data_IF_179649163641
#
_entry.id   IF_179649163641
#
_cell.length_a   1.000
_cell.length_b   1.000
_cell.length_c   1.000
_cell.angle_alpha   90.00
_cell.angle_beta   90.00
_cell.angle_gamma   90.00
#
_symmetry.space_group_name_H-M   'P 1'
#
loop_
_entity.id
_entity.type
_entity.pdbx_description
1 polymer ?
#
# COMPACT_ATOMS: atom_id res chain seq x y z
N UNK A 1 34.57 18.99 -7.76
CA UNK A 1 35.72 17.26 -7.73
C UNK A 1 34.36 16.26 -7.47
N UNK A 2 35.23 15.23 -7.91
CA UNK A 2 34.40 14.17 -7.49
C UNK A 2 35.39 13.60 -6.79
N UNK A 3 34.67 13.84 -5.42
CA UNK A 3 35.32 12.91 -4.17
C UNK A 3 35.36 11.25 -4.84
N UNK A 4 37.20 10.80 -4.79
CA UNK A 4 37.14 9.50 -5.23
C UNK A 4 37.13 8.61 -3.89
N UNK A 5 35.80 8.31 -3.69
CA UNK A 5 34.84 7.56 -2.73
C UNK A 5 35.34 6.08 -2.59
N UNK A 6 36.17 5.52 -1.96
CA UNK A 6 36.76 3.82 -1.68
C UNK A 6 35.32 2.95 -1.70
N UNK A 7 35.46 1.99 -2.34
CA UNK A 7 34.37 0.99 -2.47
C UNK A 7 33.40 0.86 -1.37
N UNK A 8 33.79 0.48 -0.39
CA UNK A 8 33.43 0.78 1.15
C UNK A 8 32.51 1.74 1.52
N UNK A 9 32.76 2.83 1.50
CA UNK A 9 32.32 4.31 1.05
C UNK A 9 30.85 4.33 0.52
N UNK A 10 30.53 3.86 -0.40
CA UNK A 10 29.93 3.95 -1.94
C UNK A 10 28.90 2.91 -1.31
N UNK A 11 29.15 1.32 -0.94
CA UNK A 11 28.51 0.42 -0.35
C UNK A 11 27.87 1.17 1.01
N UNK A 12 28.10 1.94 1.66
CA UNK A 12 27.52 2.57 2.87
C UNK A 12 26.48 3.52 2.42
N UNK A 13 26.88 4.56 1.65
CA UNK A 13 25.83 5.17 0.79
C UNK A 13 24.71 4.35 0.37
N UNK A 14 25.06 3.56 -0.24
CA UNK A 14 23.56 2.70 -0.52
C UNK A 14 23.31 1.99 0.12
N UNK A 15 23.70 1.56 1.03
CA UNK A 15 22.66 0.76 2.14
C UNK A 15 22.03 1.84 2.82
N UNK A 16 22.63 3.27 3.32
CA UNK A 16 21.84 4.32 3.75
C UNK A 16 20.60 4.80 3.02
N UNK A 17 20.73 4.83 1.69
CA UNK A 17 19.41 4.92 0.57
C UNK A 17 18.70 4.27 0.77
N UNK A 18 19.07 3.14 0.67
CA UNK A 18 18.05 2.04 0.76
C UNK A 18 17.29 1.41 1.77
N UNK A 19 18.21 2.11 2.99
CA UNK A 19 17.31 1.66 4.52
C UNK A 19 16.13 2.87 4.55
N UNK A 20 16.75 4.25 4.15
CA UNK A 20 15.70 4.89 4.23
C UNK A 20 14.42 5.25 2.84
N UNK A 21 14.58 4.78 1.95
CA UNK A 21 13.59 4.28 1.06
C UNK A 21 12.67 3.10 2.06
N UNK A 22 13.44 1.87 2.32
CA UNK A 22 12.55 0.59 2.59
C UNK A 22 11.82 1.23 3.82
N UNK A 23 12.20 2.14 5.14
CA UNK A 23 11.15 2.61 5.73
C UNK A 23 10.04 3.47 5.49
N UNK A 24 10.28 4.92 4.34
CA UNK A 24 8.73 4.90 3.82
C UNK A 24 7.92 3.97 3.06
N UNK A 25 8.33 3.01 2.53
CA UNK A 25 7.65 2.36 1.68
C UNK A 25 7.20 1.62 3.12
N UNK A 26 7.91 0.74 3.67
CA UNK A 26 7.00 0.16 5.32
C UNK A 26 6.07 1.13 5.62
N UNK A 27 6.35 2.36 6.08
CA UNK A 27 5.16 3.37 6.09
C UNK A 27 4.06 3.88 5.31
N UNK A 28 4.13 4.06 4.18
CA UNK A 28 3.14 3.94 2.89
C UNK A 28 2.23 2.52 2.98
N UNK A 29 2.73 1.23 3.36
CA UNK A 29 2.11 0.14 3.74
C UNK A 29 1.47 -0.31 4.49
N UNK A 30 2.23 0.37 5.85
CA UNK A 30 1.23 0.15 6.94
C UNK A 30 -0.09 1.15 6.98
N UNK A 31 0.24 2.48 6.51
CA UNK A 31 -0.44 3.42 6.18
C UNK A 31 -2.16 3.09 5.14
N UNK A 32 -1.72 2.44 4.16
CA UNK A 32 -2.83 1.56 3.73
C UNK A 32 -3.21 1.06 3.66
N UNK A 33 -2.53 0.21 5.04
CA UNK A 33 -3.24 -1.18 5.68
C UNK A 33 -4.18 -1.09 6.45
N UNK A 34 -4.02 0.59 7.25
CA UNK A 34 -4.32 0.77 8.46
C UNK A 34 -5.87 1.82 8.17
N UNK A 35 -5.59 2.30 7.11
CA UNK A 35 -6.26 3.87 6.92
C UNK A 35 -7.43 3.18 5.86
N UNK A 36 -9.04 3.54 5.54
CA UNK A 36 -9.73 3.81 4.57
C UNK A 36 -10.29 4.82 4.11
N UNK A 37 -9.99 5.61 3.28
CA UNK A 37 -10.34 6.98 2.41
C UNK A 37 -11.41 6.86 2.00
N UNK A 38 -12.23 7.63 3.35
CA UNK A 38 -13.74 8.08 3.27
C UNK A 38 -14.19 9.30 2.42
N UNK A 39 -15.15 9.54 1.16
CA UNK A 39 -15.53 10.41 0.57
C UNK A 39 -15.92 11.25 2.14
N UNK A 40 -15.93 12.23 2.66
CA UNK A 40 -16.80 13.22 3.42
C UNK A 40 -17.09 14.76 2.85
N UNK A 41 -18.47 14.85 2.64
CA UNK A 41 -18.80 15.85 2.10
C UNK A 41 -18.93 17.14 3.36
N UNK A 42 -17.92 18.10 3.39
CA UNK A 42 -18.13 19.35 3.91
C UNK A 42 -18.12 20.70 3.02
N UNK A 43 -19.44 21.66 3.50
CA UNK A 43 -20.03 22.72 2.45
C UNK A 43 -19.86 22.32 0.66
N UNK A 44 -20.01 21.00 0.45
CA UNK A 44 -20.39 20.89 -0.87
C UNK A 44 -18.66 20.72 -1.58
N UNK A 45 -17.96 20.30 -0.62
CA UNK A 45 -16.47 19.90 -1.45
C UNK A 45 -16.60 18.34 -1.05
N UNK A 46 -16.05 17.10 -1.64
CA UNK A 46 -15.85 15.96 -1.43
C UNK A 46 -14.29 15.86 -1.14
N UNK A 47 -13.97 16.12 0.55
CA UNK A 47 -12.73 16.04 1.07
C UNK A 47 -12.40 14.65 1.40
N UNK A 48 -10.92 13.66 0.84
CA UNK A 48 -10.69 12.21 1.08
C UNK A 48 -10.27 12.65 2.70
N UNK A 49 -10.98 11.55 4.05
CA UNK A 49 -10.61 11.90 5.25
C UNK A 49 -9.66 10.40 5.30
N UNK A 50 -8.90 10.20 6.10
CA UNK A 50 -8.22 9.01 6.19
C UNK A 50 -9.24 8.55 7.56
N UNK A 51 -9.89 7.52 7.53
CA UNK A 51 -10.34 6.80 8.73
C UNK A 51 -10.06 5.92 9.39
N UNK A 52 -9.59 5.48 10.59
CA UNK A 52 -8.69 4.19 10.63
C UNK A 52 -9.58 3.22 10.63
N UNK A 53 -9.46 1.88 9.88
CA UNK A 53 -10.44 0.75 9.50
C UNK A 53 -9.41 -0.01 8.81
N UNK A 54 -8.80 -1.05 9.73
CA UNK A 54 -8.11 -2.19 9.20
C UNK A 54 -8.49 -3.27 8.70
N UNK A 55 -10.03 -3.23 8.68
CA UNK A 55 -10.50 -4.35 8.33
C UNK A 55 -11.39 -3.70 6.58
N UNK A 56 -11.88 -2.57 6.59
CA UNK A 56 -11.81 -2.22 5.19
C UNK A 56 -11.17 -0.93 4.76
N UNK A 57 -9.99 -1.27 4.98
CA UNK A 57 -8.39 -0.16 4.62
C UNK A 57 -8.67 -0.23 2.90
N UNK A 58 -7.87 0.79 2.22
CA UNK A 58 -7.73 0.71 1.34
C UNK A 58 -7.18 -0.19 0.20
N UNK A 59 -6.31 -0.84 0.20
CA UNK A 59 -6.01 -2.07 -0.47
C UNK A 59 -6.85 -3.33 -0.53
N UNK A 60 -7.90 -3.00 0.49
CA UNK A 60 -9.39 -3.93 0.46
C UNK A 60 -9.84 -3.52 -0.94
N UNK A 61 -10.20 -2.00 -0.59
CA UNK A 61 -11.13 -1.51 -1.59
C UNK A 61 -10.31 -1.25 -2.99
N UNK A 62 -9.36 -1.39 -3.27
CA UNK A 62 -8.68 -1.89 -4.42
C UNK A 62 -8.49 -2.92 -5.15
N UNK A 63 -8.93 -4.11 -3.83
CA UNK A 63 -8.93 -5.48 -4.28
C UNK A 63 -10.48 -6.05 -4.89
N UNK A 64 -11.33 -5.10 -3.96
CA UNK A 64 -12.63 -5.59 -4.61
C UNK A 64 -13.03 -4.78 -5.75
N UNK A 65 -12.60 -3.37 -6.08
CA UNK A 65 -12.34 -2.44 -7.35
C UNK A 65 -12.23 -3.64 -8.75
N UNK A 66 -10.68 -4.25 -8.17
CA UNK A 66 -10.61 -4.80 -9.17
C UNK A 66 -11.17 -6.03 -9.40
N UNK A 67 -11.96 -7.44 -8.54
CA UNK A 67 -12.66 -8.09 -8.51
C UNK A 67 -14.08 -7.40 -9.46
N UNK A 68 -14.47 -6.18 -9.15
CA UNK A 68 -15.67 -6.07 -10.04
C UNK A 68 -15.46 -5.24 -11.39
N UNK A 69 -14.14 -4.84 -11.76
CA UNK A 69 -13.39 -4.70 -13.02
C UNK A 69 -13.59 -5.54 -14.02
N UNK A 70 -12.76 -6.84 -13.48
CA UNK A 70 -11.58 -7.67 -14.12
C UNK A 70 -12.55 -8.82 -14.24
N UNK A 71 -13.53 -9.30 -13.30
CA UNK A 71 -14.11 -10.57 -13.51
C UNK A 71 -15.04 -10.41 -14.22
N UNK A 72 -15.32 -11.83 -14.90
CA UNK A 72 -16.41 -12.04 -15.66
C UNK A 72 -17.74 -12.36 -14.95
N UNK A 73 -18.99 -12.08 -15.50
CA UNK A 73 -19.91 -12.41 -14.54
C UNK A 73 -20.51 -12.93 -14.09
N UNK A 74 -19.78 -14.53 -14.33
CA UNK A 74 -20.24 -15.79 -14.21
C UNK A 74 -19.05 -16.23 -12.69
N UNK A 75 -18.09 -15.45 -12.40
CA UNK A 75 -16.55 -15.65 -11.75
C UNK A 75 -16.48 -15.07 -10.56
N UNK A 76 -16.67 -15.22 -9.32
CA UNK A 76 -16.32 -14.79 -7.89
C UNK A 76 -14.75 -15.55 -7.42
N UNK A 77 -14.15 -13.92 -6.76
CA UNK A 77 -13.60 -14.61 -6.24
C UNK A 77 -13.57 -15.18 -4.85
N UNK A 78 -13.06 -16.52 -4.28
CA UNK A 78 -13.32 -17.34 -3.18
C UNK A 78 -11.78 -17.03 -2.23
N UNK A 79 -11.86 -16.91 -1.32
CA UNK A 79 -11.01 -17.05 0.08
C UNK A 79 -10.82 -18.51 0.47
N UNK A 80 -9.59 -19.26 0.02
CA UNK A 80 -9.54 -20.76 0.16
C UNK A 80 -8.80 -20.52 1.62
N UNK A 81 -8.51 -19.97 2.35
CA UNK A 81 -7.73 -19.49 3.84
C UNK A 81 -7.98 -18.37 4.11
N UNK A 82 -8.54 -17.67 5.28
CA UNK A 82 -8.47 -16.60 5.85
C UNK A 82 -7.22 -15.79 5.85
N UNK A 83 -6.07 -16.63 5.87
CA UNK A 83 -5.03 -15.66 5.91
C UNK A 83 -4.34 -15.47 4.54
N UNK A 84 -4.79 -15.93 3.40
CA UNK A 84 -4.48 -15.47 2.41
C UNK A 84 -5.46 -14.27 1.59
N UNK A 85 -7.01 -13.99 2.71
CA UNK A 85 -7.18 -12.74 1.87
C UNK A 85 -6.33 -11.76 2.84
N UNK A 86 -5.34 -11.78 4.10
CA UNK A 86 -4.89 -10.77 4.66
C UNK A 86 -3.44 -10.51 3.92
N UNK A 87 -2.58 -11.76 2.91
CA UNK A 87 -1.65 -11.43 2.76
C UNK A 87 -1.37 -10.62 1.12
N UNK A 88 -2.90 -10.81 0.58
CA UNK A 88 -3.04 -10.08 -0.86
C UNK A 88 -3.11 -8.82 -0.26
N UNK A 89 -4.10 -8.45 0.63
CA UNK A 89 -3.64 -7.03 1.22
C UNK A 89 -2.60 -6.22 1.67
N UNK A 90 -1.44 -7.22 2.01
CA UNK A 90 -0.52 -6.63 2.20
C UNK A 90 0.30 -6.56 1.01
N UNK A 91 0.41 -7.48 -0.36
CA UNK A 91 0.64 -7.25 -1.46
C UNK A 91 0.49 -5.77 -2.37
N UNK A 92 -1.04 -6.07 -2.43
CA UNK A 92 -1.57 -4.76 -2.93
C UNK A 92 -0.71 -3.31 -2.12
N UNK A 93 -1.22 -3.96 -0.85
CA UNK A 93 -0.73 -2.44 -0.26
C UNK A 93 0.59 -1.79 -0.50
N UNK A 94 1.86 -2.87 -0.33
CA UNK A 94 3.23 -2.54 -0.79
C UNK A 94 3.47 -2.39 -2.67
N UNK A 95 2.08 -2.36 -3.02
CA UNK A 95 2.23 -2.14 -4.15
C UNK A 95 1.98 -0.83 -5.13
N UNK A 96 1.22 -0.23 -3.83
CA UNK A 96 0.43 1.61 -3.70
C UNK A 96 2.14 2.64 -3.72
#
# INVERSE_FOLDING_TARGET
MATEMTLREHIDELRMRIVRVAIVIAAITIFTMSFDLRPFEYSGLMLAYPFPDPIHNLAARITLTMQQTLLPAQVTLVQTAPGQAFFAQIYVSALV
#
